data_IF_619314636005
#
_entry.id   IF_619314636005
#
_cell.length_a   1.000
_cell.length_b   1.000
_cell.length_c   1.000
_cell.angle_alpha   90.00
_cell.angle_beta   90.00
_cell.angle_gamma   90.00
#
_symmetry.space_group_name_H-M   'P 1'
#
loop_
_entity.id
_entity.type
_entity.pdbx_description
1 polymer ?
#
# COMPACT_ATOMS: atom_id res chain seq x y z
N UNK A 1 -11.21 -3.75 -6.61
CA UNK A 1 -12.27 -4.31 -5.55
C UNK A 1 -11.16 -4.32 -4.07
N UNK A 2 -11.55 -3.39 -3.50
CA UNK A 2 -10.93 -3.17 -2.18
C UNK A 2 -10.31 -4.39 -1.20
N UNK A 3 -9.01 -4.63 -0.84
CA UNK A 3 -8.63 -5.28 0.22
C UNK A 3 -9.48 -5.12 1.35
N UNK A 4 -9.73 -6.46 2.28
CA UNK A 4 -10.35 -6.17 3.31
C UNK A 4 -12.13 -6.23 3.97
N UNK A 5 -12.57 -6.04 2.34
CA UNK A 5 -13.81 -5.99 2.05
C UNK A 5 -14.31 -7.22 1.96
N UNK A 6 -13.88 -8.51 1.35
CA UNK A 6 -13.93 -10.01 0.95
C UNK A 6 -13.89 -10.80 2.52
N UNK A 7 -12.73 -9.99 3.30
CA UNK A 7 -12.11 -11.19 4.79
C UNK A 7 -12.48 -10.83 5.31
N UNK A 8 -13.57 -9.63 5.40
CA UNK A 8 -14.43 -9.08 7.07
C UNK A 8 -15.96 -9.92 6.90
N UNK A 9 -15.97 -10.46 5.46
CA UNK A 9 -17.05 -10.32 5.09
C UNK A 9 -18.14 -11.90 6.21
N UNK A 10 -17.43 -12.69 6.82
CA UNK A 10 -17.51 -13.93 7.63
C UNK A 10 -17.68 -12.97 9.13
N UNK A 11 -16.62 -12.27 9.18
CA UNK A 11 -16.70 -11.38 10.36
C UNK A 11 -18.46 -10.73 10.98
N UNK A 12 -18.42 -9.88 9.53
CA UNK A 12 -19.93 -9.42 9.97
C UNK A 12 -21.05 -10.21 9.82
N UNK A 13 -20.58 -11.06 8.69
CA UNK A 13 -21.92 -11.70 8.87
C UNK A 13 -22.41 -12.89 10.29
N UNK A 14 -21.58 -12.94 11.22
CA UNK A 14 -21.48 -14.05 12.22
C UNK A 14 -21.90 -13.10 13.38
N UNK A 15 -22.04 -11.88 13.09
CA UNK A 15 -22.47 -10.72 14.33
C UNK A 15 -23.81 -11.19 14.89
N UNK A 16 -23.91 -10.89 16.50
CA UNK A 16 -25.19 -12.01 16.62
C UNK A 16 -25.13 -13.33 16.72
N UNK A 17 -25.01 -13.90 16.12
CA UNK A 17 -24.65 -15.59 15.43
C UNK A 17 -23.93 -16.07 16.62
N UNK A 18 -22.70 -15.66 16.46
CA UNK A 18 -21.88 -16.71 17.31
C UNK A 18 -21.29 -15.87 19.02
N UNK A 19 -20.88 -16.72 19.67
CA UNK A 19 -19.99 -16.47 21.17
C UNK A 19 -19.06 -15.26 20.84
N UNK A 20 -18.30 -14.83 22.12
CA UNK A 20 -17.58 -13.89 22.14
C UNK A 20 -15.81 -14.49 21.51
N UNK A 21 -15.25 -15.28 21.49
CA UNK A 21 -14.40 -16.62 21.60
C UNK A 21 -14.48 -16.79 20.06
N UNK A 22 -15.55 -17.50 19.86
CA UNK A 22 -15.48 -17.39 18.52
C UNK A 22 -15.20 -16.15 17.35
N UNK A 23 -15.94 -15.20 17.63
CA UNK A 23 -15.68 -13.62 17.55
C UNK A 23 -14.55 -13.53 16.80
N UNK A 24 -13.99 -13.67 18.23
CA UNK A 24 -12.30 -13.50 18.27
C UNK A 24 -11.38 -13.86 17.55
N UNK A 25 -11.56 -15.37 17.25
CA UNK A 25 -11.20 -16.25 16.32
C UNK A 25 -11.41 -15.66 14.64
N UNK A 26 -12.47 -15.35 14.33
CA UNK A 26 -13.24 -15.30 13.09
C UNK A 26 -12.41 -13.75 12.89
N UNK A 27 -12.38 -12.53 13.44
CA UNK A 27 -11.68 -11.47 13.63
C UNK A 27 -10.09 -11.64 13.49
N UNK A 28 -9.38 -12.58 14.07
CA UNK A 28 -8.09 -12.80 14.40
C UNK A 28 -7.97 -13.42 13.16
N UNK A 29 -8.92 -14.20 12.27
CA UNK A 29 -8.46 -14.88 11.16
C UNK A 29 -8.57 -13.64 9.58
N UNK A 30 -9.47 -12.64 9.52
CA UNK A 30 -10.05 -11.79 9.04
C UNK A 30 -8.43 -10.76 8.82
N UNK A 31 -8.53 -10.30 10.20
CA UNK A 31 -7.12 -9.59 9.81
C UNK A 31 -5.60 -10.25 9.23
N UNK A 32 -5.38 -11.71 9.67
CA UNK A 32 -4.26 -12.55 8.71
C UNK A 32 -4.39 -12.30 7.99
N UNK A 33 -5.75 -12.84 7.00
CA UNK A 33 -6.11 -12.57 5.65
C UNK A 33 -5.87 -11.36 4.93
N UNK A 34 -5.95 -10.22 5.33
CA UNK A 34 -6.13 -8.53 5.15
C UNK A 34 -4.23 -9.02 5.09
N UNK A 35 -3.68 -9.19 6.14
CA UNK A 35 -2.19 -8.99 6.00
C UNK A 35 -1.81 -9.99 4.81
N UNK A 36 -1.74 -10.85 4.89
CA UNK A 36 -1.52 -11.72 3.99
C UNK A 36 -2.11 -11.50 2.41
N UNK A 37 -2.82 -11.04 2.22
CA UNK A 37 -3.58 -10.38 0.99
C UNK A 37 -2.79 -9.08 0.28
N UNK A 38 -3.16 -8.27 1.39
CA UNK A 38 -2.03 -6.86 0.89
C UNK A 38 -0.38 -7.01 0.96
N UNK A 39 0.24 -8.23 1.74
CA UNK A 39 1.90 -9.04 1.17
C UNK A 39 1.36 -9.17 -0.40
N UNK A 40 0.81 -10.24 -0.46
CA UNK A 40 0.76 -10.72 -1.80
C UNK A 40 0.45 -9.83 -2.96
N UNK A 41 -0.08 -8.76 -2.55
CA UNK A 41 -0.45 -7.69 -3.68
C UNK A 41 0.77 -6.76 -4.21
N UNK A 42 1.06 -6.58 -2.56
CA UNK A 42 2.49 -5.19 -3.34
C UNK A 42 3.28 -6.26 -3.69
N UNK A 43 3.60 -7.46 -3.42
CA UNK A 43 4.55 -8.64 -4.19
C UNK A 43 4.18 -8.65 -5.44
N UNK A 44 3.18 -9.01 -6.06
CA UNK A 44 3.02 -9.04 -7.55
C UNK A 44 2.53 -7.55 -8.51
N UNK A 45 2.37 -6.95 -7.43
CA UNK A 45 2.65 -5.04 -8.41
C UNK A 45 3.93 -4.79 -8.67
N UNK A 46 4.48 -5.03 -7.32
CA UNK A 46 5.91 -4.86 -8.14
C UNK A 46 6.47 -5.68 -8.99
N UNK A 47 5.92 -6.89 -9.21
CA UNK A 47 6.34 -7.47 -10.08
C UNK A 47 5.87 -7.69 -11.41
N UNK A 48 4.77 -6.43 -11.17
CA UNK A 48 4.13 -6.69 -12.88
C UNK A 48 4.73 -5.69 -13.00
N UNK A 49 5.42 -4.49 -12.53
CA UNK A 49 5.90 -3.19 -12.67
C UNK A 49 7.01 -3.44 -13.32
N UNK A 50 8.10 -4.56 -13.23
CA UNK A 50 9.33 -4.87 -13.98
C UNK A 50 8.44 -5.62 -14.54
N UNK A 51 7.74 -6.42 -15.33
CA UNK A 51 7.47 -7.47 -16.43
C UNK A 51 6.93 -6.69 -17.44
N UNK A 52 6.50 -4.96 -17.20
CA UNK A 52 5.70 -4.02 -17.94
C UNK A 52 6.78 -3.54 -19.10
N UNK A 53 8.06 -3.35 -18.43
CA UNK A 53 9.05 -2.49 -19.38
C UNK A 53 9.22 -2.77 -21.16
N UNK A 54 7.89 -3.45 -21.51
CA UNK A 54 7.56 -3.62 -22.85
C UNK A 54 6.60 -2.29 -23.50
N UNK A 55 6.27 -1.41 -22.65
CA UNK A 55 4.62 -0.96 -23.50
C UNK A 55 5.25 0.86 -23.22
N UNK A 56 5.31 1.56 -24.17
CA UNK A 56 4.89 2.93 -24.23
C UNK A 56 5.46 3.93 -23.39
N UNK A 57 6.74 4.25 -23.46
CA UNK A 57 7.10 5.93 -23.28
C UNK A 57 6.78 6.91 -22.21
N UNK A 58 6.11 5.69 -20.93
CA UNK A 58 6.26 6.74 -19.62
C UNK A 58 7.97 6.12 -18.89
N UNK A 59 7.98 7.17 -18.92
CA UNK A 59 9.01 7.42 -17.61
C UNK A 59 9.19 6.77 -16.06
N UNK A 60 9.23 5.74 -15.82
CA UNK A 60 9.16 5.05 -13.87
C UNK A 60 10.13 5.62 -13.80
N UNK A 61 9.70 6.23 -13.19
CA UNK A 61 10.90 7.29 -12.08
C UNK A 61 10.87 6.39 -10.82
N UNK A 62 11.91 5.29 -10.08
CA UNK A 62 11.83 4.45 -9.76
C UNK A 62 12.02 5.30 -7.76
N UNK A 63 11.37 5.48 -7.37
CA UNK A 63 11.26 5.96 -6.09
C UNK A 63 11.53 4.87 -5.29
N UNK A 64 12.33 5.30 -4.42
CA UNK A 64 12.94 4.04 -3.16
C UNK A 64 12.64 4.83 -2.16
N UNK A 65 11.53 4.67 -1.38
CA UNK A 65 10.94 4.91 -0.39
C UNK A 65 11.15 3.81 0.57
N UNK A 66 11.91 2.99 0.74
CA UNK A 66 12.51 2.31 1.89
C UNK A 66 13.06 2.55 3.34
N UNK A 67 13.63 3.99 3.20
CA UNK A 67 14.16 4.82 4.06
C UNK A 67 12.67 5.20 4.72
N UNK A 68 12.20 5.87 3.92
CA UNK A 68 11.18 6.42 4.65
C UNK A 68 10.06 5.44 6.00
N UNK A 69 9.79 3.86 4.97
CA UNK A 69 8.82 3.18 5.68
C UNK A 69 9.51 2.96 6.83
N UNK A 70 10.82 2.80 7.42
CA UNK A 70 12.15 2.29 8.28
C UNK A 70 11.84 3.75 9.49
N UNK A 71 11.84 4.67 8.67
CA UNK A 71 11.62 5.50 9.88
C UNK A 71 10.49 5.99 10.66
N UNK A 72 10.19 6.62 11.58
CA UNK A 72 8.88 7.22 12.50
C UNK A 72 9.22 8.43 12.86
N UNK A 73 7.11 8.87 12.60
CA UNK A 73 7.25 10.51 13.21
C UNK A 73 8.13 11.38 12.19
N UNK A 74 8.64 12.82 13.08
CA UNK A 74 8.97 13.52 11.63
C UNK A 74 10.52 13.04 10.97
N UNK A 75 11.61 12.08 11.92
CA UNK A 75 12.15 11.25 10.37
C UNK A 75 12.08 10.45 9.52
N UNK A 76 10.66 10.77 9.03
CA UNK A 76 9.94 10.18 8.16
C UNK A 76 9.52 10.94 7.09
N UNK A 77 9.01 11.61 7.70
CA UNK A 77 9.04 13.40 6.64
C UNK A 77 10.25 14.10 6.17
N UNK A 78 11.27 14.37 7.01
CA UNK A 78 12.86 14.17 6.42
C UNK A 78 13.37 13.51 5.38
N UNK A 79 13.21 11.93 5.46
CA UNK A 79 13.87 10.72 4.34
C UNK A 79 12.39 10.73 3.65
N UNK A 80 11.09 11.48 3.61
CA UNK A 80 10.44 11.43 2.52
C UNK A 80 10.82 13.15 1.58
N UNK A 81 10.89 13.79 1.67
CA UNK A 81 11.72 14.94 1.05
C UNK A 81 12.96 14.74 0.30
N UNK A 82 14.05 13.81 1.56
CA UNK A 82 14.95 13.65 0.40
C UNK A 82 15.50 12.65 -0.17
N UNK A 83 14.64 11.44 0.15
CA UNK A 83 14.93 9.88 -0.58
C UNK A 83 13.06 10.64 -2.06
N UNK A 84 12.16 11.07 -1.97
CA UNK A 84 11.56 11.06 -2.67
C UNK A 84 11.69 12.48 -3.28
N UNK A 85 11.51 13.05 -2.89
CA UNK A 85 10.95 14.68 -3.62
C UNK A 85 12.47 15.44 -4.54
N UNK A 86 13.28 15.25 -3.65
CA UNK A 86 15.25 16.11 -4.33
C UNK A 86 15.04 14.48 -5.74
N UNK A 87 14.62 14.01 -6.16
CA UNK A 87 14.72 13.21 -7.20
C UNK A 87 13.53 13.18 -8.72
N UNK A 88 12.43 14.32 -7.95
CA UNK A 88 11.47 14.54 -9.00
C UNK A 88 12.09 15.70 -9.62
N UNK A 89 12.11 15.61 -10.62
CA UNK A 89 12.91 16.92 -11.76
C UNK A 89 11.51 18.45 -11.26
N UNK A 90 12.38 19.45 -11.37
CA UNK A 90 11.90 20.36 -10.85
C UNK A 90 10.51 20.53 -11.79
N UNK A 91 10.99 20.52 -12.69
CA UNK A 91 9.85 20.43 -14.11
C UNK A 91 8.51 20.02 -13.80
N UNK A 92 8.70 18.60 -13.22
CA UNK A 92 7.42 18.49 -12.68
C UNK A 92 6.43 18.96 -12.14
N UNK A 93 7.30 19.41 -10.70
CA UNK A 93 6.65 20.14 -9.69
C UNK A 93 5.59 21.69 -10.23
N UNK A 94 5.99 21.91 -11.05
CA UNK A 94 5.49 22.96 -12.29
C UNK A 94 4.56 22.35 -12.82
N UNK A 95 4.22 21.60 -12.90
CA UNK A 95 3.40 20.66 -13.91
C UNK A 95 2.31 20.45 -12.60
N UNK A 96 2.52 19.72 -11.55
CA UNK A 96 1.80 19.25 -10.60
C UNK A 96 0.99 19.86 -9.64
N UNK A 97 1.84 21.64 -9.92
CA UNK A 97 1.10 22.40 -9.09
C UNK A 97 0.10 23.76 -9.99
N UNK A 98 0.24 23.47 -11.27
CA UNK A 98 -0.78 24.06 -12.26
C UNK A 98 -2.35 23.10 -12.42
N UNK A 99 -1.90 21.74 -11.79
CA UNK A 99 -3.05 21.27 -11.88
C UNK A 99 -4.18 20.80 -10.37
N UNK A 100 -3.54 21.49 -9.42
CA UNK A 100 -4.49 21.89 -8.58
C UNK A 100 -5.61 23.30 -7.74
#
# INVERSE_FOLDING_TARGET
RAIGVPEMDEFFRSQGLVNGETRAKLLKAAFNEIKMNTCKFSLSSSRKDFEDEGGIGGISIGLNATEVFLRRGGDAEDAWERWCWSRVPTLWLVSFAKEI
#
